data_IF_431675223551
#
_entry.id   IF_431675223551
#
_cell.length_a   1.000
_cell.length_b   1.000
_cell.length_c   1.000
_cell.angle_alpha   90.00
_cell.angle_beta   90.00
_cell.angle_gamma   90.00
#
_symmetry.space_group_name_H-M   'P 1'
#
loop_
_entity.id
_entity.type
_entity.pdbx_description
1 polymer ?
#
# COMPACT_ATOMS: atom_id res chain seq x y z
N UNK A 1 -9.07 -1.53 1.30
CA UNK A 1 -7.47 -1.55 1.34
C UNK A 1 -7.11 -2.28 -0.15
N UNK A 2 -6.09 -1.80 -0.45
CA UNK A 2 -5.50 -1.96 -1.90
C UNK A 2 -4.27 -2.33 -1.68
N UNK A 3 -3.87 -3.44 -2.04
CA UNK A 3 -2.76 -4.10 -2.74
C UNK A 3 -2.53 -4.17 -3.95
N UNK A 4 -1.29 -4.06 -4.54
CA UNK A 4 -1.41 -4.16 -6.10
C UNK A 4 -0.23 -3.04 -6.41
N UNK A 5 -0.54 -3.09 -7.55
CA UNK A 5 0.48 -2.32 -8.45
C UNK A 5 0.02 -0.83 -9.12
N UNK A 6 1.24 -0.28 -9.34
CA UNK A 6 1.06 1.65 -10.16
C UNK A 6 2.13 1.12 -11.03
N UNK A 7 1.55 1.90 -12.39
CA UNK A 7 2.48 2.22 -13.38
C UNK A 7 2.99 3.22 -13.65
N UNK A 8 3.64 3.81 -14.71
CA UNK A 8 4.30 4.67 -14.72
C UNK A 8 3.43 6.35 -15.56
N UNK A 9 2.37 5.50 -15.71
CA UNK A 9 1.07 6.69 -16.11
C UNK A 9 0.41 6.71 -14.39
N UNK A 10 0.49 6.77 -13.37
CA UNK A 10 0.01 6.24 -12.36
C UNK A 10 -1.39 5.50 -12.05
N UNK A 11 -1.66 4.77 -13.29
CA UNK A 11 -2.58 3.67 -13.06
C UNK A 11 -2.52 2.43 -12.23
N UNK A 12 -3.22 1.84 -11.15
CA UNK A 12 -3.77 1.28 -10.28
C UNK A 12 -4.30 -0.30 -10.73
N UNK A 13 -3.46 -1.19 -10.59
CA UNK A 13 -3.66 -2.65 -11.09
C UNK A 13 -4.08 -3.21 -9.76
N UNK A 14 -4.97 -4.26 -9.29
CA UNK A 14 -5.00 -4.69 -8.41
C UNK A 14 -4.05 -6.18 -8.51
N UNK A 15 -3.90 -7.44 -7.61
CA UNK A 15 -2.85 -8.22 -7.58
C UNK A 15 -3.02 -9.32 -8.70
N UNK A 16 -3.54 -9.19 -9.55
CA UNK A 16 -3.95 -10.34 -10.70
C UNK A 16 -3.53 -9.19 -11.83
N UNK A 17 -3.20 -8.36 -11.87
CA UNK A 17 -2.97 -7.17 -13.07
C UNK A 17 -4.49 -6.24 -13.43
N UNK A 18 -5.19 -6.81 -13.37
CA UNK A 18 -7.05 -6.11 -13.59
C UNK A 18 -6.54 -4.40 -12.70
N UNK A 19 -6.86 -3.88 -14.37
CA UNK A 19 -6.80 -2.45 -13.70
C UNK A 19 -7.99 -1.60 -12.56
N UNK A 20 -7.70 -1.21 -12.12
CA UNK A 20 -9.09 -1.09 -11.50
C UNK A 20 -9.78 0.38 -11.62
N UNK A 21 -9.38 0.90 -12.85
CA UNK A 21 -9.91 2.23 -13.30
C UNK A 21 -9.47 3.33 -12.59
N UNK A 22 -8.68 3.57 -11.51
CA UNK A 22 -8.06 4.68 -10.62
C UNK A 22 -6.58 4.73 -10.78
N UNK A 23 -6.43 5.96 -10.72
CA UNK A 23 -5.29 6.93 -10.80
C UNK A 23 -4.37 6.96 -9.30
N UNK A 24 -3.57 7.09 -9.05
CA UNK A 24 -2.86 7.81 -7.99
C UNK A 24 -1.12 8.56 -8.03
N UNK A 25 -1.57 9.72 -7.74
CA UNK A 25 -0.25 10.61 -7.85
C UNK A 25 0.40 11.36 -6.90
N UNK A 26 1.80 11.06 -6.43
CA UNK A 26 2.26 12.28 -5.14
C UNK A 26 2.25 13.33 -5.92
N UNK A 27 2.05 14.64 -5.95
CA UNK A 27 2.00 15.94 -6.31
C UNK A 27 3.16 16.64 -5.06
N UNK A 28 3.83 16.94 -5.53
CA UNK A 28 5.08 17.79 -4.30
C UNK A 28 4.66 19.09 -5.41
N UNK A 29 3.64 19.74 -4.55
CA UNK A 29 3.29 21.43 -4.04
C UNK A 29 4.35 22.18 -3.78
N UNK A 30 4.31 23.31 -4.01
CA UNK A 30 5.60 24.90 -3.66
C UNK A 30 5.56 24.30 -2.76
N UNK A 31 6.78 25.08 -2.19
CA UNK A 31 7.38 24.58 -0.44
C UNK A 31 5.97 25.05 0.64
N UNK A 32 5.04 26.06 -0.09
CA UNK A 32 3.60 26.49 1.06
C UNK A 32 2.64 26.22 1.17
N UNK A 33 2.31 25.15 0.02
CA UNK A 33 1.37 24.35 -0.15
C UNK A 33 1.50 22.88 0.76
N UNK A 34 2.65 22.39 0.78
CA UNK A 34 2.77 21.01 0.79
C UNK A 34 2.48 19.92 0.08
N UNK A 35 3.19 19.09 0.34
CA UNK A 35 2.82 17.22 -0.96
C UNK A 35 1.09 16.78 -0.76
N UNK A 36 0.71 16.32 -1.96
CA UNK A 36 -0.35 16.28 -1.90
C UNK A 36 -0.65 14.54 -2.50
N UNK A 37 -1.89 13.56 -2.27
CA UNK A 37 -1.68 12.25 -2.68
C UNK A 37 -3.26 13.10 -3.18
N UNK A 38 -3.33 12.45 -4.62
CA UNK A 38 -4.45 12.74 -5.47
C UNK A 38 -4.63 11.54 -6.17
N UNK A 39 -6.39 11.02 -5.77
CA UNK A 39 -7.13 9.65 -6.22
C UNK A 39 -7.57 10.16 -7.28
N UNK A 40 -7.80 9.56 -8.74
CA UNK A 40 -8.97 9.75 -9.72
C UNK A 40 -8.84 8.76 -10.64
N UNK A 41 -10.35 9.02 -11.13
CA UNK A 41 -10.99 8.27 -12.34
C UNK A 41 -9.87 8.08 -13.35
N UNK A 42 -9.64 7.41 -14.56
CA UNK A 42 -9.07 6.57 -15.40
C UNK A 42 -10.02 7.73 -16.99
N UNK A 43 -11.26 7.62 -16.43
CA UNK A 43 -12.66 8.12 -16.96
C UNK A 43 -13.60 8.13 -16.61
N UNK A 44 -14.09 9.59 -16.66
CA UNK A 44 -15.34 10.13 -15.93
C UNK A 44 -14.38 11.51 -14.93
N UNK A 45 -15.35 12.05 -13.84
CA UNK A 45 -15.63 13.07 -13.49
C UNK A 45 -15.23 12.62 -11.82
N UNK A 46 -14.36 12.24 -11.54
CA UNK A 46 -14.02 11.77 -9.56
C UNK A 46 -12.63 12.19 -9.55
N UNK A 47 -11.95 13.05 -8.79
CA UNK A 47 -11.17 12.95 -7.72
C UNK A 47 -11.09 13.29 -6.41
N UNK A 48 -10.13 13.07 -5.50
CA UNK A 48 -10.18 13.42 -4.37
C UNK A 48 -8.37 13.64 -3.85
N UNK A 49 -8.20 14.58 -3.57
CA UNK A 49 -7.00 14.80 -3.35
C UNK A 49 -6.72 15.32 -1.92
N UNK A 50 -6.19 14.88 -1.09
CA UNK A 50 -5.04 14.57 0.21
C UNK A 50 -4.08 15.40 0.49
N UNK A 51 -4.42 16.53 1.53
CA UNK A 51 -2.63 16.35 1.65
C UNK A 51 -1.72 15.54 2.53
N UNK A 52 -0.60 15.28 2.47
CA UNK A 52 0.48 14.92 3.12
C UNK A 52 0.84 15.60 4.62
N UNK A 53 0.77 14.37 5.57
CA UNK A 53 0.72 15.10 6.67
C UNK A 53 1.74 15.21 7.26
N UNK A 54 2.76 13.82 6.36
CA UNK A 54 3.94 13.45 6.77
C UNK A 54 4.67 12.23 5.90
N UNK A 55 5.86 12.05 6.28
CA UNK A 55 6.60 10.97 5.35
C UNK A 55 7.77 10.05 5.78
N UNK A 56 7.61 8.89 5.49
CA UNK A 56 9.37 8.60 5.52
C UNK A 56 10.00 7.30 4.95
N UNK A 57 10.87 7.10 4.59
CA UNK A 57 11.54 5.51 4.23
C UNK A 57 10.91 4.24 4.88
N UNK A 58 10.54 3.59 4.58
CA UNK A 58 10.12 2.31 5.36
C UNK A 58 10.29 0.75 4.59
N UNK A 59 10.19 -0.77 4.83
CA UNK A 59 10.25 -1.61 4.48
C UNK A 59 8.79 -2.47 4.99
N UNK A 60 8.18 -2.12 3.72
CA UNK A 60 6.60 -3.00 4.06
C UNK A 60 6.17 -4.58 4.24
N UNK A 61 5.59 -5.36 4.79
CA UNK A 61 5.69 -6.62 4.49
C UNK A 61 3.50 -6.48 4.70
N UNK A 62 3.47 -7.69 4.25
CA UNK A 62 1.78 -7.32 4.42
C UNK A 62 1.34 -9.48 4.22
N UNK A 63 1.03 -9.75 5.44
CA UNK A 63 0.39 -11.07 5.90
C UNK A 63 -1.37 -10.85 5.71
N UNK A 64 -2.16 -11.69 5.64
CA UNK A 64 -3.52 -12.52 5.66
C UNK A 64 -3.32 -12.72 7.31
N UNK A 65 -4.11 -12.39 8.13
CA UNK A 65 -4.18 -12.89 9.12
C UNK A 65 -5.30 -13.59 9.66
N UNK A 66 -5.00 -14.79 9.86
CA UNK A 66 -6.37 -16.33 10.08
C UNK A 66 -6.09 -16.72 11.22
N UNK A 67 -6.94 -16.21 12.28
CA UNK A 67 -6.93 -15.89 13.30
C UNK A 67 -5.43 -16.22 14.60
N UNK A 68 -4.57 -15.56 14.30
CA UNK A 68 -3.71 -15.60 14.45
C UNK A 68 -2.00 -16.41 13.96
N UNK A 69 -2.94 -16.96 12.58
CA UNK A 69 -1.59 -17.69 11.76
C UNK A 69 -2.02 -16.69 10.17
N UNK A 70 -0.47 -16.05 10.12
CA UNK A 70 -0.23 -15.13 9.31
C UNK A 70 0.33 -15.95 7.95
N UNK A 71 -0.40 -15.74 6.80
CA UNK A 71 0.04 -15.99 5.57
C UNK A 71 0.54 -14.64 4.94
N UNK A 72 1.56 -14.89 4.35
CA UNK A 72 2.52 -13.77 3.53
C UNK A 72 1.98 -13.45 1.99
N UNK A 73 1.08 -12.46 1.69
CA UNK A 73 0.98 -11.76 0.74
C UNK A 73 2.18 -10.90 0.41
N UNK A 74 2.75 -10.19 0.36
CA UNK A 74 3.52 -9.11 0.47
C UNK A 74 4.82 -9.41 1.07
N UNK A 75 5.86 -10.54 0.97
CA UNK A 75 6.83 -10.44 1.45
C UNK A 75 7.75 -9.14 1.96
N UNK A 76 9.00 -8.83 2.59
CA UNK A 76 9.61 -7.43 2.85
C UNK A 76 10.20 -6.62 1.45
N UNK A 77 9.52 -5.39 1.94
CA UNK A 77 10.07 -4.66 0.20
C UNK A 77 10.55 -3.51 0.64
N UNK A 78 11.58 -2.84 0.39
CA UNK A 78 11.71 -1.72 0.67
C UNK A 78 10.95 -0.35 -0.06
N UNK A 79 10.78 1.24 0.28
CA UNK A 79 10.00 2.01 -0.44
C UNK A 79 9.47 3.38 0.65
N UNK A 80 8.93 3.71 0.16
CA UNK A 80 8.50 5.09 0.45
C UNK A 80 7.09 4.95 1.22
N UNK A 81 6.64 5.88 2.32
CA UNK A 81 5.79 5.54 3.03
C UNK A 81 4.91 7.10 3.25
N UNK A 82 3.96 7.04 3.03
CA UNK A 82 2.94 8.62 3.07
C UNK A 82 2.15 8.48 3.65
N UNK A 83 2.00 9.45 5.00
CA UNK A 83 0.73 9.70 5.79
C UNK A 83 -0.03 10.58 5.09
N UNK A 84 -1.05 10.47 4.75
CA UNK A 84 -2.39 11.43 4.09
C UNK A 84 -3.21 11.73 5.11
N UNK A 85 -4.50 12.56 4.97
CA UNK A 85 -5.08 12.72 5.67
C UNK A 85 -5.91 11.76 5.69
N UNK A 86 -6.34 10.99 4.45
CA UNK A 86 -7.43 10.00 4.33
C UNK A 86 -7.09 8.42 4.73
N UNK A 87 -5.45 8.52 5.19
CA UNK A 87 -4.85 7.18 5.04
C UNK A 87 -3.12 7.14 4.91
N UNK A 88 -3.04 5.77 4.63
CA UNK A 88 -1.35 5.96 4.47
C UNK A 88 -1.37 5.38 3.32
N UNK A 89 -0.08 5.45 1.92
CA UNK A 89 0.01 5.38 1.00
C UNK A 89 1.58 4.53 1.01
N UNK A 90 1.64 3.13 0.18
CA UNK A 90 2.93 2.91 0.36
C UNK A 90 3.61 2.47 -1.16
N UNK A 91 4.62 3.25 -1.50
CA UNK A 91 5.10 2.69 -2.64
C UNK A 91 6.37 1.95 -2.44
N UNK A 92 6.44 0.71 -3.39
CA UNK A 92 8.06 0.36 -3.31
C UNK A 92 8.85 0.77 -4.36
N UNK A 93 10.10 0.60 -3.45
CA UNK A 93 11.19 1.27 -4.79
C UNK A 93 12.55 0.23 -3.92
N UNK A 94 12.49 -1.40 -4.24
CA UNK A 94 13.68 -2.37 -3.96
C UNK A 94 14.67 -1.76 -5.08
N UNK A 95 15.74 -1.88 -4.12
CA UNK A 95 17.51 -1.62 -4.53
C UNK A 95 17.58 -2.58 -5.68
N UNK A 96 16.88 -3.99 -5.19
CA UNK A 96 17.28 -4.85 -6.17
C UNK A 96 16.27 -5.78 -6.72
N UNK A 97 15.90 -6.15 -8.00
CA UNK A 97 14.92 -6.81 -8.67
C UNK A 97 15.84 -8.21 -9.43
N UNK A 98 15.33 -9.45 -8.91
CA UNK A 98 15.98 -10.61 -9.38
C UNK A 98 15.60 -10.78 -10.91
N UNK A 99 16.45 -10.43 -12.03
CA UNK A 99 15.87 -10.65 -13.35
C UNK A 99 15.46 -11.89 -13.68
N UNK A 100 15.80 -13.18 -12.82
CA UNK A 100 15.52 -14.29 -13.23
C UNK A 100 14.01 -15.03 -12.53
N UNK A 101 13.71 -13.96 -11.86
CA UNK A 101 12.56 -14.61 -11.12
C UNK A 101 11.36 -13.48 -11.30
N UNK A 102 10.86 -13.79 -12.84
CA UNK A 102 9.44 -12.72 -13.29
C UNK A 102 8.75 -12.87 -12.24
N UNK A 103 8.59 -13.63 -11.11
CA UNK A 103 7.44 -13.32 -9.88
C UNK A 103 8.76 -13.11 -8.98
N UNK A 104 9.42 -12.17 -8.14
CA UNK A 104 10.15 -11.74 -7.49
C UNK A 104 8.53 -10.46 -6.53
N UNK A 105 7.62 -10.76 -7.61
CA UNK A 105 6.49 -9.67 -6.52
C UNK A 105 6.31 -10.28 -5.45
N UNK A 106 6.14 -10.51 -4.42
CA UNK A 106 6.19 -10.64 -2.90
C UNK A 106 4.42 -11.28 -3.13
N UNK A 107 3.45 -11.29 -3.88
CA UNK A 107 2.70 -11.96 -4.20
C UNK A 107 2.31 -13.42 -4.83
N UNK A 108 1.59 -14.85 -4.65
CA UNK A 108 1.33 -15.30 -5.86
C UNK A 108 0.65 -14.91 -6.83
N UNK A 109 1.33 -14.49 -8.12
CA UNK A 109 0.92 -14.33 -9.46
C UNK A 109 0.52 -15.24 -10.07
N UNK A 110 -0.69 -15.36 -10.69
CA UNK A 110 -1.15 -16.13 -11.88
C UNK A 110 -0.97 -15.27 -12.63
N UNK A 111 -0.13 -14.28 -13.41
CA UNK A 111 0.05 -13.98 -14.63
C UNK A 111 1.50 -14.22 -15.27
N UNK A 112 1.33 -14.32 -16.32
CA UNK A 112 2.48 -14.67 -17.70
C UNK A 112 3.58 -13.84 -17.25
N UNK A 113 4.77 -14.75 -17.57
CA UNK A 113 6.35 -13.96 -16.57
C UNK A 113 6.34 -12.73 -18.07
N UNK A 114 6.17 -13.28 -19.23
CA UNK A 114 6.15 -11.56 -20.08
C UNK A 114 5.89 -10.61 -19.85
N UNK A 115 4.15 -10.67 -19.06
CA UNK A 115 3.21 -9.53 -18.84
C UNK A 115 3.43 -8.62 -18.09
N UNK A 116 4.18 -10.08 -16.18
CA UNK A 116 4.88 -9.64 -15.17
C UNK A 116 6.11 -8.18 -16.04
N UNK A 117 7.18 -8.75 -16.96
CA UNK A 117 8.04 -8.42 -17.13
C UNK A 117 7.90 -6.86 -17.61
N UNK A 118 7.22 -6.84 -18.73
CA UNK A 118 6.77 -6.27 -19.62
C UNK A 118 6.02 -4.89 -18.58
N UNK A 119 5.07 -4.89 -17.53
CA UNK A 119 4.98 -4.56 -16.22
C UNK A 119 5.69 -3.13 -15.83
N UNK A 120 6.87 -4.07 -15.63
CA UNK A 120 7.74 -3.71 -14.31
C UNK A 120 9.05 -3.23 -15.14
N UNK A 121 9.22 -3.69 -16.06
CA UNK A 121 10.68 -2.87 -17.39
C UNK A 121 9.77 -1.97 -17.79
N UNK A 122 9.03 -2.36 -18.88
CA UNK A 122 8.76 -1.16 -20.09
C UNK A 122 7.47 -0.10 -19.10
N UNK A 123 7.40 -0.57 -18.19
CA UNK A 123 5.32 0.35 -17.49
C UNK A 123 6.57 0.91 -16.19
N UNK A 124 7.58 0.81 -16.27
CA UNK A 124 8.47 1.11 -14.63
C UNK A 124 7.47 0.72 -13.10
N UNK A 125 6.67 -0.39 -13.35
CA UNK A 125 5.84 -0.42 -12.28
C UNK A 125 6.17 -0.55 -10.93
N UNK A 126 5.38 -0.41 -9.95
CA UNK A 126 5.48 -0.83 -8.27
C UNK A 126 4.29 -1.17 -7.95
N UNK A 127 5.06 -1.79 -7.25
CA UNK A 127 4.21 -2.35 -5.53
C UNK A 127 3.75 -1.27 -4.82
N UNK A 128 2.18 -1.37 -4.58
CA UNK A 128 1.66 -0.12 -3.27
C UNK A 128 0.59 -1.00 -2.29
N UNK A 129 0.96 -0.03 -1.45
CA UNK A 129 -0.25 -0.46 -0.66
C UNK A 129 -0.80 0.84 -0.41
N UNK A 130 -2.11 0.95 -0.16
CA UNK A 130 -3.08 1.71 -0.01
C UNK A 130 -4.39 1.62 1.13
N UNK A 131 -3.62 2.36 2.41
CA UNK A 131 -4.90 2.02 3.51
C UNK A 131 -5.65 2.85 4.21
N UNK A 132 -7.03 2.99 3.46
CA UNK A 132 -7.99 4.09 4.35
C UNK A 132 -7.58 4.07 5.66
N UNK A 133 -8.04 5.56 6.55
CA UNK A 133 -8.01 5.41 7.63
C UNK A 133 -9.02 4.89 8.12
N UNK A 134 -10.54 4.67 7.67
CA UNK A 134 -11.37 3.96 7.99
C UNK A 134 -11.52 2.56 8.20
N UNK A 135 -10.41 1.74 7.59
CA UNK A 135 -10.41 0.58 7.66
C UNK A 135 -8.78 0.08 8.50
N UNK A 136 -8.51 0.68 9.08
CA UNK A 136 -7.33 0.61 10.59
C UNK A 136 -7.84 -0.15 11.67
N UNK A 137 -7.59 -1.02 12.10
CA UNK A 137 -8.44 -1.73 13.10
C UNK A 137 -7.48 -1.27 14.40
N UNK A 138 -6.54 -1.27 14.09
CA UNK A 138 -5.04 -1.40 15.84
C UNK A 138 -4.20 -0.95 14.93
N UNK A 139 -2.90 -0.48 15.84
CA UNK A 139 -1.59 -0.88 15.45
C UNK A 139 -0.84 -0.75 16.78
N UNK A 140 -0.11 -2.25 16.27
CA UNK A 140 0.72 -3.08 17.23
C UNK A 140 2.50 -2.77 16.63
N UNK A 141 2.90 -2.40 18.36
CA UNK A 141 4.50 -2.69 18.21
C UNK A 141 5.21 -4.15 18.03
N UNK A 142 5.73 -4.70 16.98
CA UNK A 142 6.08 -5.70 17.17
C UNK A 142 7.42 -5.81 16.13
N UNK A 143 8.22 -6.37 17.60
CA UNK A 143 9.42 -6.51 17.02
C UNK A 143 10.44 -4.82 17.05
N UNK A 144 10.96 -4.74 15.71
CA UNK A 144 11.25 -3.57 15.12
C UNK A 144 10.57 -2.84 14.16
N UNK A 145 9.18 -2.88 14.34
CA UNK A 145 8.41 -2.41 13.37
C UNK A 145 6.81 -2.09 14.02
N UNK A 146 6.15 -1.46 13.52
CA UNK A 146 4.87 -1.28 13.62
C UNK A 146 3.93 -2.56 12.80
N UNK A 147 3.19 -2.96 13.41
CA UNK A 147 1.94 -4.11 12.25
C UNK A 147 0.50 -2.95 13.00
N UNK A 148 0.08 -2.58 11.33
CA UNK A 148 -1.20 -2.20 11.26
C UNK A 148 -2.04 -3.03 10.96
N UNK A 149 -3.30 -3.17 11.71
CA UNK A 149 -4.24 -4.20 11.21
C UNK A 149 -5.13 -3.44 10.54
N UNK A 150 -5.59 -4.36 9.38
CA UNK A 150 -6.40 -3.58 8.64
C UNK A 150 -7.82 -4.52 8.45
N UNK A 151 -9.08 -4.24 8.19
CA UNK A 151 -10.25 -4.81 8.19
C UNK A 151 -10.62 -5.26 6.40
N UNK A 152 -10.94 -6.24 6.24
CA UNK A 152 -10.79 -6.57 4.51
C UNK A 152 -12.44 -6.16 4.02
N UNK A 153 -12.44 -5.81 4.53
CA UNK A 153 -14.45 -5.33 4.36
C UNK A 153 -14.60 -6.13 2.73
N UNK A 154 -13.89 -5.26 1.93
CA UNK A 154 -14.16 -5.38 0.35
C UNK A 154 -13.92 -6.92 -0.03
N UNK A 155 -13.42 -7.53 0.60
CA UNK A 155 -12.22 -8.42 -0.13
C UNK A 155 -12.54 -10.05 0.27
N UNK A 156 -13.40 -10.02 1.67
CA UNK A 156 -13.49 -10.99 1.93
C UNK A 156 -15.37 -11.46 1.88
N UNK A 157 -15.25 -12.99 2.27
CA UNK A 157 -17.00 -13.51 1.91
C UNK A 157 -17.55 -13.16 3.32
N UNK A 158 -18.81 -13.44 3.20
CA UNK A 158 -19.98 -12.48 4.65
C UNK A 158 -19.46 -13.41 5.80
N UNK A 159 -18.72 -14.16 5.93
CA UNK A 159 -18.28 -15.08 7.36
C UNK A 159 -16.93 -15.40 7.98
N UNK A 160 -15.98 -14.58 7.32
CA UNK A 160 -14.27 -14.55 8.06
C UNK A 160 -13.87 -13.02 7.97
N UNK A 161 -14.03 -13.17 9.86
CA UNK A 161 -12.98 -11.69 9.84
C UNK A 161 -11.70 -11.60 9.30
N UNK A 162 -11.47 -11.57 8.14
CA UNK A 162 -10.60 -11.41 7.56
C UNK A 162 -9.61 -9.92 7.81
N UNK A 163 -8.63 -9.95 8.94
CA UNK A 163 -7.48 -8.80 8.73
C UNK A 163 -6.57 -9.36 7.99
N UNK A 164 -6.26 -7.89 7.38
CA UNK A 164 -4.88 -8.02 6.92
C UNK A 164 -3.57 -6.94 7.89
N UNK A 165 -2.72 -8.02 8.11
CA UNK A 165 -1.34 -7.12 8.41
C UNK A 165 -0.64 -6.56 7.63
N UNK A 166 -0.13 -5.59 7.88
CA UNK A 166 1.21 -4.52 7.12
C UNK A 166 2.15 -4.39 8.12
N UNK A 167 3.18 -5.09 8.52
CA UNK A 167 3.97 -4.63 9.04
C UNK A 167 5.29 -3.72 8.30
N UNK A 168 5.59 -2.60 9.44
CA UNK A 168 6.00 -1.59 8.53
C UNK A 168 7.33 -1.35 9.77
N UNK A 169 8.53 -1.36 9.11
CA UNK A 169 10.11 -1.07 9.78
C UNK A 169 10.17 0.52 8.88
N UNK A 170 12.18 0.84 9.77
CA UNK A 170 11.77 0.31 11.22
C UNK A 170 10.64 1.58 12.03
N UNK A 171 10.73 1.15 13.39
CA UNK A 171 9.62 1.49 14.32
C UNK A 171 10.04 3.01 14.41
N UNK A 172 10.81 3.47 14.64
CA UNK A 172 11.42 4.76 14.57
C UNK A 172 10.36 5.89 14.01
N UNK A 173 10.63 5.63 12.23
CA UNK A 173 10.44 6.53 11.55
C UNK A 173 8.60 5.95 11.62
N UNK A 174 8.24 4.99 11.67
CA UNK A 174 6.78 4.62 11.23
C UNK A 174 5.62 4.89 12.72
N UNK A 175 6.09 4.86 13.53
CA UNK A 175 5.67 5.15 14.73
C UNK A 175 4.93 6.42 14.97
N UNK A 176 5.87 7.73 14.15
CA UNK A 176 5.07 9.09 13.89
C UNK A 176 4.72 9.31 12.79
N UNK A 177 4.66 8.69 11.55
CA UNK A 177 3.49 8.65 11.15
C UNK A 177 2.15 8.18 11.00
N UNK A 178 2.25 7.14 12.16
CA UNK A 178 0.87 6.45 12.59
C UNK A 178 0.06 7.18 14.18
N UNK A 179 0.81 8.68 14.89
CA UNK A 179 0.19 9.19 15.38
C UNK A 179 -0.93 9.41 15.38
N UNK A 180 -2.04 9.39 16.37
CA UNK A 180 -3.59 9.58 15.65
C UNK A 180 -4.25 8.68 14.26
N UNK A 181 -3.48 8.01 14.05
CA UNK A 181 -4.02 7.06 12.92
C UNK A 181 -5.47 6.53 13.37
N UNK A 182 -5.35 5.58 14.30
CA UNK A 182 -6.41 4.54 14.81
C UNK A 182 -7.25 5.05 15.88
N UNK A 183 -7.11 6.15 16.16
CA UNK A 183 -8.28 7.22 17.51
C UNK A 183 -9.02 7.74 16.91
N UNK A 184 -10.36 7.13 16.51
CA UNK A 184 -11.57 7.25 16.48
C UNK A 184 -11.96 7.12 17.96
N UNK A 185 -11.93 8.34 18.54
CA UNK A 185 -12.72 8.17 20.25
C UNK A 185 -13.94 7.80 20.27
N UNK A 186 -14.11 6.61 21.32
CA UNK A 186 -15.35 6.42 21.67
C UNK A 186 -16.06 7.56 21.73
N UNK A 187 -17.61 8.04 21.02
CA UNK A 187 -18.22 8.74 21.19
C UNK A 187 -19.64 8.52 21.09
#
# INVERSE_FOLDING_TARGET
>A
MILGYVDVEDRIYDLNFATLRLRVRVEVAAAQEGSRVTFSQVAGAGSASYRVLDEADATAEVSMDHDGKRVPLLRPVEGHLFRHEAGLLFFATPAHRDPDDPGFFLVKLRAMPSAVRYFFEDQEGREMISIPRDEILRTENEGDGVTVYVSAANVALPKEKIAYAVQLRPAAGVQRLLLNIGSSSTG
#
